data_IF_046163158857
#
_entry.id   IF_046163158857
#
_cell.length_a   1.000
_cell.length_b   1.000
_cell.length_c   1.000
_cell.angle_alpha   90.00
_cell.angle_beta   90.00
_cell.angle_gamma   90.00
#
_symmetry.space_group_name_H-M   'P 1'
#
loop_
_entity.id
_entity.type
_entity.pdbx_description
1 polymer ?
#
# COMPACT_ATOMS: atom_id res chain seq x y z
N UNK A 1 0.38 -15.55 -4.48
CA UNK A 1 -1.07 -15.45 -4.90
C UNK A 1 -1.17 -14.15 -5.49
N UNK A 2 -2.48 -13.61 -5.46
CA UNK A 2 -3.16 -12.91 -6.61
C UNK A 2 -3.78 -12.07 -5.51
N UNK A 3 -3.48 -10.69 -5.05
CA UNK A 3 -3.96 -9.71 -4.03
C UNK A 3 -4.48 -8.56 -4.81
N UNK A 4 -5.54 -8.48 -4.47
CA UNK A 4 -6.19 -6.42 -4.32
C UNK A 4 -6.04 -5.96 -3.05
N UNK A 5 -5.39 -5.00 -2.93
CA UNK A 5 -5.51 -4.60 -1.48
C UNK A 5 -5.80 -2.86 -1.84
N UNK A 6 -7.04 -2.48 -0.87
CA UNK A 6 -7.53 -1.23 -1.00
C UNK A 6 -7.15 -0.76 0.23
N UNK A 7 -6.64 0.83 -0.20
CA UNK A 7 -6.10 1.81 0.90
C UNK A 7 -7.18 3.07 1.18
N UNK A 8 -7.34 3.42 2.24
CA UNK A 8 -8.07 4.97 2.42
C UNK A 8 -7.73 5.61 1.19
N UNK A 9 -8.86 6.90 0.35
CA UNK A 9 -8.01 7.84 -0.78
C UNK A 9 -7.55 9.04 0.41
N UNK A 10 -8.05 9.30 1.36
CA UNK A 10 -7.54 10.61 1.82
C UNK A 10 -6.06 10.55 2.28
N UNK A 11 -5.33 9.95 1.75
CA UNK A 11 -3.12 10.24 1.88
C UNK A 11 -2.87 8.91 1.35
N UNK A 12 -1.60 9.45 0.74
CA UNK A 12 -0.63 8.76 -0.05
C UNK A 12 -0.25 7.34 1.01
N UNK A 13 0.19 6.36 0.15
CA UNK A 13 0.75 5.17 0.51
C UNK A 13 2.30 5.15 0.21
N UNK A 14 3.26 4.97 0.73
CA UNK A 14 3.19 5.22 2.16
C UNK A 14 3.15 7.05 2.00
N UNK A 15 2.42 7.67 3.72
CA UNK A 15 2.00 8.89 4.03
C UNK A 15 3.07 9.76 4.13
N UNK A 16 2.91 10.52 4.02
CA UNK A 16 4.18 11.47 4.30
C UNK A 16 4.24 12.33 5.78
N UNK A 17 3.28 11.87 6.16
CA UNK A 17 2.98 12.49 7.65
C UNK A 17 1.99 11.26 8.32
N UNK A 18 1.25 11.80 8.92
CA UNK A 18 0.19 11.41 9.76
C UNK A 18 -0.66 10.28 8.93
N UNK A 19 -0.41 9.03 8.68
CA UNK A 19 -1.60 8.04 8.26
C UNK A 19 -0.71 6.73 8.68
N UNK A 20 -1.82 6.37 9.62
CA UNK A 20 -1.54 5.64 10.49
C UNK A 20 -1.74 3.73 9.58
N UNK A 21 -3.08 4.05 8.82
CA UNK A 21 -3.70 3.19 7.99
C UNK A 21 -2.61 3.01 6.71
N UNK A 22 -2.12 3.82 6.46
CA UNK A 22 -1.41 3.73 4.76
C UNK A 22 -0.16 3.54 5.12
N UNK A 23 0.85 3.60 6.69
CA UNK A 23 1.97 3.11 7.35
C UNK A 23 1.48 1.92 6.99
N UNK A 24 0.35 1.27 7.39
CA UNK A 24 0.36 -0.20 7.47
C UNK A 24 0.60 -0.76 6.26
N UNK A 25 0.00 -0.44 5.34
CA UNK A 25 -0.93 -0.82 4.04
C UNK A 25 0.49 -0.74 3.16
N UNK A 26 1.28 0.38 3.16
CA UNK A 26 2.89 0.30 2.49
C UNK A 26 3.38 -1.28 3.16
N UNK A 27 3.75 -1.12 4.38
CA UNK A 27 4.78 -2.03 5.02
C UNK A 27 4.17 -3.56 4.49
N UNK A 28 2.50 -3.95 4.55
CA UNK A 28 2.13 -5.19 4.16
C UNK A 28 2.19 -5.51 2.62
N UNK A 29 2.14 -4.61 2.57
CA UNK A 29 2.32 -4.46 0.48
C UNK A 29 3.66 -4.70 -0.14
N UNK A 30 4.92 -4.29 0.57
CA UNK A 30 6.22 -4.44 0.55
C UNK A 30 6.46 -6.12 0.95
N UNK A 31 6.40 -6.57 2.47
CA UNK A 31 6.49 -7.85 2.58
C UNK A 31 6.00 -8.88 1.94
N UNK A 32 4.84 -8.52 1.28
CA UNK A 32 3.98 -9.47 0.51
C UNK A 32 4.34 -9.64 -0.91
N UNK A 33 4.67 -8.62 -1.45
CA UNK A 33 5.53 -8.60 -2.50
C UNK A 33 7.01 -9.26 -2.54
N UNK A 34 7.62 -9.06 -1.35
CA UNK A 34 8.93 -9.58 -1.14
C UNK A 34 8.68 -10.97 -0.84
N UNK A 35 7.75 -11.60 -0.32
CA UNK A 35 7.24 -13.39 -0.37
C UNK A 35 6.89 -13.69 -1.39
N UNK A 36 6.95 -12.69 -2.90
CA UNK A 36 6.55 -13.43 -4.26
C UNK A 36 4.98 -13.05 -4.64
N UNK A 37 4.12 -12.62 -3.69
CA UNK A 37 2.99 -12.26 -4.39
C UNK A 37 2.42 -11.03 -4.94
N UNK A 38 1.79 -11.50 -6.14
CA UNK A 38 1.30 -10.39 -7.07
C UNK A 38 0.17 -9.30 -6.27
N UNK A 39 0.32 -8.26 -5.82
CA UNK A 39 -0.31 -7.67 -5.25
C UNK A 39 -0.66 -6.51 -5.56
N UNK A 40 -1.55 -6.13 -6.06
CA UNK A 40 -2.66 -4.18 -6.58
C UNK A 40 -3.13 -3.85 -5.91
N UNK A 41 -2.40 -2.39 -5.40
CA UNK A 41 -2.49 -1.33 -4.66
C UNK A 41 -3.77 -0.41 -5.20
N UNK A 42 -4.92 -0.75 -4.68
CA UNK A 42 -5.98 1.07 -5.28
C UNK A 42 -5.26 1.61 -3.86
N UNK A 43 -5.00 2.93 -4.25
CA UNK A 43 -4.83 3.87 -3.44
C UNK A 43 -5.25 5.40 -4.36
N UNK A 44 -4.70 6.16 -3.42
CA UNK A 44 -4.80 7.66 -3.79
C UNK A 44 -3.83 8.01 -5.11
N UNK A 45 -3.75 8.77 -5.72
CA UNK A 45 -3.15 8.87 -7.22
C UNK A 45 -1.56 9.11 -7.51
N UNK A 46 -1.67 9.82 -5.75
CA UNK A 46 -0.27 10.37 -5.47
C UNK A 46 0.93 8.77 -4.62
N UNK A 47 -0.05 7.93 -4.53
CA UNK A 47 0.78 6.94 -4.02
C UNK A 47 1.94 6.31 -4.90
N UNK A 48 3.23 5.95 -4.05
CA UNK A 48 4.19 5.50 -4.61
C UNK A 48 5.02 4.03 -4.06
N UNK A 49 5.00 2.67 -4.31
CA UNK A 49 5.25 1.55 -3.73
C UNK A 49 5.51 0.81 -4.58
N UNK A 50 6.20 -0.72 -4.33
CA UNK A 50 6.72 -1.37 -5.17
C UNK A 50 5.49 -2.34 -6.12
#
# INVERSE_FOLDING_TARGET
MKILQLAPLWEAVPPPAYGGTEAVVSLLTEELVARGHDVTLAASGDSTTS
#
